data_IF_798726459636
#
_entry.id   IF_798726459636
#
_cell.length_a   1.000
_cell.length_b   1.000
_cell.length_c   1.000
_cell.angle_alpha   90.00
_cell.angle_beta   90.00
_cell.angle_gamma   90.00
#
_symmetry.space_group_name_H-M   'P 1'
#
loop_
_entity.id
_entity.type
_entity.pdbx_description
1 polymer ?
#
# COMPACT_ATOMS: atom_id res chain seq x y z
N UNK A 1 0.12 -6.95 11.14
CA UNK A 1 0.69 -6.04 10.27
C UNK A 1 -0.25 -4.33 10.62
N UNK A 2 -0.54 -3.48 10.71
CA UNK A 2 -0.87 -2.38 10.33
C UNK A 2 -0.24 -1.65 9.44
N UNK A 3 -0.92 -1.15 8.66
CA UNK A 3 -0.21 0.39 7.72
C UNK A 3 -1.12 1.61 7.43
N UNK A 4 -0.52 2.94 7.82
CA UNK A 4 -0.91 4.03 7.66
C UNK A 4 -0.71 4.46 6.47
N UNK A 5 -0.93 5.30 5.82
CA UNK A 5 -0.61 6.82 5.14
C UNK A 5 -1.17 7.82 5.82
N UNK A 6 0.53 8.43 5.99
CA UNK A 6 0.23 9.60 6.96
C UNK A 6 -0.17 8.90 8.25
N UNK A 7 -0.75 9.43 9.24
CA UNK A 7 -1.15 8.96 10.34
C UNK A 7 -2.98 8.00 10.19
N UNK A 8 -3.05 7.73 8.84
CA UNK A 8 -4.51 7.02 8.77
C UNK A 8 -4.55 5.84 8.38
N UNK A 9 -4.84 5.06 9.19
CA UNK A 9 -5.04 3.47 8.94
C UNK A 9 -5.76 3.15 7.76
N UNK A 10 -4.76 2.69 6.46
CA UNK A 10 -5.65 2.21 5.30
C UNK A 10 -6.45 1.51 5.33
N UNK A 11 -6.74 0.80 6.83
CA UNK A 11 -7.43 -0.13 6.38
C UNK A 11 -8.96 0.13 7.03
N UNK A 12 -9.07 1.14 7.99
CA UNK A 12 -9.97 1.63 8.73
C UNK A 12 -10.27 3.17 8.56
N UNK A 13 -9.34 3.42 7.74
CA UNK A 13 -9.20 5.12 8.22
C UNK A 13 -9.14 6.25 9.34
N UNK A 14 -8.63 5.16 10.29
CA UNK A 14 -8.89 5.88 11.80
C UNK A 14 -7.56 6.36 11.84
N UNK A 15 -7.49 7.59 12.96
CA UNK A 15 -6.09 7.53 13.45
C UNK A 15 -4.79 6.13 14.17
N UNK A 16 -3.46 6.63 14.22
CA UNK A 16 -2.59 5.89 14.57
C UNK A 16 -2.94 5.56 15.77
N UNK A 17 -3.31 4.33 16.10
CA UNK A 17 -3.58 3.67 17.44
C UNK A 17 -2.33 2.55 17.77
N UNK A 18 -2.01 2.25 19.50
CA UNK A 18 -0.90 1.30 19.26
C UNK A 18 -1.76 -0.27 19.50
N UNK A 19 -1.02 -0.77 19.28
CA UNK A 19 -1.70 -2.09 19.10
C UNK A 19 -2.88 -2.67 17.90
N UNK A 20 -3.62 -3.80 17.52
CA UNK A 20 -4.54 -4.34 16.72
C UNK A 20 -5.40 -4.20 17.43
N UNK A 21 -6.53 -3.84 16.78
CA UNK A 21 -8.00 -4.00 16.62
C UNK A 21 -8.66 -4.82 15.95
N UNK A 22 -9.55 -5.98 16.39
CA UNK A 22 -10.68 -6.54 15.64
C UNK A 22 -11.57 -6.19 15.05
N UNK A 23 -12.30 -4.73 15.83
CA UNK A 23 -13.50 -4.68 15.86
C UNK A 23 -13.76 -3.47 15.58
N UNK A 24 -13.80 -2.48 14.52
CA UNK A 24 -13.13 -3.62 12.90
C UNK A 24 -11.72 -3.62 12.87
N UNK A 25 -11.21 -4.55 12.46
CA UNK A 25 -9.62 -5.31 11.83
C UNK A 25 -9.40 -4.10 11.61
N UNK A 26 -7.58 -3.54 11.36
CA UNK A 26 -6.98 -2.64 11.46
C UNK A 26 -5.84 -2.97 10.55
N UNK A 27 -5.61 -4.25 10.68
CA UNK A 27 -4.06 -4.77 10.59
C UNK A 27 -4.44 -6.09 9.29
N UNK A 28 -3.34 -6.47 8.56
CA UNK A 28 -3.26 -7.43 7.72
C UNK A 28 -2.68 -8.60 8.10
N UNK A 29 -2.72 -9.69 8.07
CA UNK A 29 -2.12 -10.95 8.31
C UNK A 29 -1.07 -11.56 7.36
N UNK A 30 0.19 -11.38 7.59
CA UNK A 30 1.23 -11.95 6.56
C UNK A 30 1.22 -13.60 6.92
N UNK A 31 1.47 -14.32 6.23
CA UNK A 31 1.83 -14.60 4.26
C UNK A 31 0.88 -14.60 3.92
N UNK A 32 -0.68 -14.53 4.77
CA UNK A 32 -2.05 -14.89 4.07
C UNK A 32 -2.08 -13.71 3.18
N UNK A 33 -1.94 -12.36 3.59
CA UNK A 33 -2.08 -11.14 2.58
C UNK A 33 -0.82 -11.13 1.56
N UNK A 34 -1.05 -10.92 0.45
CA UNK A 34 0.42 -11.65 -0.08
C UNK A 34 0.73 -10.01 -0.51
N UNK A 35 -0.19 -8.82 -1.17
CA UNK A 35 -0.05 -7.39 -0.98
C UNK A 35 -0.92 -6.41 -0.48
N UNK A 36 -1.05 -5.36 -0.32
CA UNK A 36 -1.82 -4.24 -0.19
C UNK A 36 -1.50 -3.28 -0.87
N UNK A 37 -1.96 -2.80 -2.32
CA UNK A 37 -1.46 -1.79 -2.81
C UNK A 37 -2.32 -0.72 -2.42
N UNK A 38 -3.15 -0.38 -1.90
CA UNK A 38 -4.12 0.81 -1.48
C UNK A 38 -5.07 0.87 -0.59
N UNK A 39 -5.90 1.85 -0.12
CA UNK A 39 -6.94 1.77 0.86
C UNK A 39 -8.24 0.88 0.81
N UNK A 40 -8.81 0.60 2.04
CA UNK A 40 -10.02 -0.46 2.15
C UNK A 40 -11.22 0.40 1.38
N UNK A 41 -11.98 0.34 0.38
CA UNK A 41 -13.33 0.86 -0.08
C UNK A 41 -14.26 0.17 0.24
N UNK A 42 -13.84 -1.54 0.39
CA UNK A 42 -14.70 -2.49 0.45
C UNK A 42 -15.06 -3.32 -0.59
N UNK A 43 -15.42 -3.70 -0.95
CA UNK A 43 -16.34 -4.86 -1.69
C UNK A 43 -15.47 -5.55 -2.52
N UNK A 44 -14.50 -5.80 -1.87
CA UNK A 44 -13.52 -6.73 -2.64
C UNK A 44 -12.05 -5.40 -4.04
N UNK A 45 -12.89 -4.13 -3.33
CA UNK A 45 -11.87 -3.19 -4.11
C UNK A 45 -10.99 -2.10 -2.98
N UNK A 46 -10.10 -2.01 -3.47
CA UNK A 46 -8.75 -1.26 -2.81
C UNK A 46 -9.14 0.45 -4.04
N UNK A 47 -8.64 1.28 -3.23
CA UNK A 47 -8.21 2.40 -4.17
C UNK A 47 -6.99 2.76 -4.21
N UNK A 48 -5.99 2.57 -5.06
CA UNK A 48 -4.12 2.38 -5.14
C UNK A 48 -3.55 3.24 -4.50
N UNK A 49 -2.48 3.08 -3.39
CA UNK A 49 -1.42 4.67 -3.08
C UNK A 49 -0.83 4.96 -4.10
N UNK A 50 -0.75 6.33 -4.33
CA UNK A 50 -0.22 7.20 -5.12
C UNK A 50 1.02 8.22 -4.10
N UNK A 51 2.01 8.45 -4.32
CA UNK A 51 2.64 9.17 -3.78
C UNK A 51 2.55 10.62 -4.39
N UNK A 52 1.73 11.40 -3.49
CA UNK A 52 1.40 12.78 -3.92
C UNK A 52 2.05 13.61 -2.91
N UNK A 53 2.86 15.14 -3.56
CA UNK A 53 3.18 16.23 -2.36
C UNK A 53 2.15 16.74 -1.03
N UNK A 54 2.92 16.85 -0.24
CA UNK A 54 1.78 17.81 1.28
C UNK A 54 1.69 19.06 0.73
N UNK A 55 0.71 19.40 1.50
CA UNK A 55 0.64 20.93 0.90
C UNK A 55 -0.82 20.93 0.22
N UNK A 56 -0.75 20.26 -0.69
CA UNK A 56 -1.89 20.71 -1.96
C UNK A 56 -3.70 20.18 -1.53
N UNK A 57 -3.64 19.15 -0.49
CA UNK A 57 -4.68 18.04 0.18
C UNK A 57 -4.87 17.04 -0.66
N UNK A 58 -4.14 16.36 -1.35
CA UNK A 58 -4.32 14.87 -2.57
C UNK A 58 -4.13 14.10 -1.16
N UNK A 59 -3.55 14.13 -0.47
CA UNK A 59 -3.23 12.68 0.46
C UNK A 59 -4.71 12.26 1.34
N UNK A 60 -4.28 11.13 1.77
CA UNK A 60 -5.09 10.38 1.94
C UNK A 60 -5.44 11.24 4.25
N UNK A 61 -4.32 11.02 4.26
CA UNK A 61 -4.11 11.82 5.46
C UNK A 61 -5.45 13.47 5.13
N UNK A 62 -5.03 14.33 4.66
CA UNK A 62 -5.51 15.62 4.33
C UNK A 62 -7.08 15.09 4.27
N UNK A 63 -7.29 14.32 3.37
CA UNK A 63 -9.11 14.06 3.17
C UNK A 63 -9.71 13.93 4.16
N UNK A 64 -9.17 12.83 5.39
CA UNK A 64 -9.11 12.37 6.79
C UNK A 64 -9.51 13.48 7.88
N UNK A 65 -8.23 13.73 8.07
CA UNK A 65 -7.87 14.75 9.37
C UNK A 65 -8.39 16.22 8.65
N UNK A 66 -8.15 16.93 7.83
CA UNK A 66 -7.98 18.33 7.37
C UNK A 66 -6.40 18.30 7.16
N UNK A 67 -5.65 17.98 7.54
CA UNK A 67 -4.32 17.69 7.73
C UNK A 67 -3.14 17.67 7.09
N UNK A 68 -2.10 17.47 6.66
CA UNK A 68 -1.01 16.83 6.08
C UNK A 68 0.71 17.02 6.88
N UNK A 69 0.05 16.14 8.17
CA UNK A 69 1.35 16.43 9.21
C UNK A 69 2.36 15.88 8.95
N UNK A 70 2.34 14.43 8.54
CA UNK A 70 2.90 13.25 8.47
C UNK A 70 3.63 12.90 7.52
N UNK A 71 2.39 12.49 6.50
CA UNK A 71 3.17 11.99 5.16
C UNK A 71 3.48 10.36 5.00
N UNK A 72 4.38 10.33 4.25
CA UNK A 72 4.63 8.85 3.88
C UNK A 72 3.98 7.60 4.03
N UNK A 73 4.24 6.93 4.57
CA UNK A 73 4.08 5.35 4.42
C UNK A 73 4.25 4.57 5.84
N UNK A 74 3.17 4.28 6.96
CA UNK A 74 4.04 3.89 8.15
C UNK A 74 3.43 2.69 7.78
N UNK A 75 4.55 1.42 8.46
CA UNK A 75 4.27 0.21 8.45
C UNK A 75 4.37 -0.95 10.04
N UNK A 76 3.52 -0.88 10.60
CA UNK A 76 3.97 -1.51 12.34
C UNK A 76 3.57 -2.87 12.19
N UNK A 77 4.81 -3.95 12.19
CA UNK A 77 4.91 -5.35 12.65
C UNK A 77 4.73 -5.65 13.55
N UNK A 78 3.89 -6.56 14.13
CA UNK A 78 3.77 -8.08 15.51
C UNK A 78 3.80 -8.80 15.11
N UNK A 79 4.56 -9.37 16.21
CA UNK A 79 4.91 -11.10 15.91
C UNK A 79 4.10 -11.67 16.67
N UNK A 80 3.82 -12.66 16.07
CA UNK A 80 3.33 -13.62 16.53
C UNK A 80 3.66 -14.12 18.09
N UNK A 81 2.82 -14.70 18.79
CA UNK A 81 2.84 -15.20 20.23
C UNK A 81 4.00 -16.37 20.36
N UNK A 82 4.93 -17.12 20.58
CA UNK A 82 5.10 -18.21 20.80
C UNK A 82 5.04 -19.81 20.99
N UNK A 83 4.99 -20.39 19.89
CA UNK A 83 4.78 -21.40 19.97
C UNK A 83 2.87 -21.73 19.18
N UNK A 84 2.44 -20.15 18.55
CA UNK A 84 1.81 -19.90 17.28
C UNK A 84 1.90 -20.61 15.88
N UNK A 85 2.97 -20.37 15.59
CA UNK A 85 3.60 -20.35 14.41
C UNK A 85 5.16 -21.06 14.52
N UNK A 86 5.46 -21.35 13.06
CA UNK A 86 6.81 -21.75 13.39
C UNK A 86 8.04 -20.56 13.53
N UNK A 87 8.98 -21.43 14.74
CA UNK A 87 9.90 -20.09 14.73
C UNK A 87 11.11 -19.85 14.20
N UNK A 88 10.81 -20.86 13.02
CA UNK A 88 12.01 -20.86 11.72
C UNK A 88 11.77 -19.44 10.58
N UNK A 89 12.34 -18.57 10.48
CA UNK A 89 11.90 -17.47 9.43
C UNK A 89 12.17 -18.53 8.16
N UNK A 90 11.73 -18.24 7.38
CA UNK A 90 11.29 -18.38 6.04
C UNK A 90 12.49 -18.53 4.96
N UNK A 91 13.10 -19.13 4.33
CA UNK A 91 14.14 -19.08 3.93
C UNK A 91 14.56 -17.58 3.19
N UNK A 92 15.80 -16.94 3.30
CA UNK A 92 15.65 -15.73 2.62
C UNK A 92 16.10 -15.87 1.60
N UNK A 93 15.01 -15.06 0.60
CA UNK A 93 15.37 -14.71 -0.81
C UNK A 93 16.90 -14.57 -1.35
N UNK A 94 17.45 -15.16 -2.17
CA UNK A 94 18.68 -15.39 -2.36
C UNK A 94 19.24 -13.81 -2.83
N UNK A 95 18.68 -13.17 -2.99
CA UNK A 95 18.76 -10.93 -3.44
C UNK A 95 18.05 -10.80 -2.26
N UNK A 96 19.14 -10.31 -1.17
CA UNK A 96 18.71 -9.50 -0.35
C UNK A 96 18.40 -8.13 -0.58
N UNK A 97 18.05 -7.02 0.09
CA UNK A 97 17.75 -5.51 -0.35
C UNK A 97 19.43 -4.97 -0.01
N UNK A 98 20.02 -4.22 -1.96
CA UNK A 98 21.33 -3.73 -1.70
C UNK A 98 21.06 -2.83 -0.83
N UNK A 99 21.79 -2.71 0.22
CA UNK A 99 21.85 -1.76 0.64
C UNK A 99 22.45 -0.28 0.00
N UNK A 100 21.73 0.93 0.01
CA UNK A 100 22.62 2.49 -0.26
C UNK A 100 22.28 3.18 0.70
N UNK A 101 23.65 3.47 0.84
CA UNK A 101 23.98 4.32 2.53
C UNK A 101 24.25 5.43 1.42
N UNK A 102 23.32 6.96 1.72
CA UNK A 102 23.51 8.00 0.93
C UNK A 102 23.88 8.60 2.59
N UNK A 103 25.01 9.77 2.27
CA UNK A 103 25.23 10.61 2.97
C UNK A 103 23.70 11.65 3.51
N UNK A 104 23.55 12.06 5.06
CA UNK A 104 22.46 12.85 5.53
C UNK A 104 22.71 14.20 4.71
N UNK A 105 22.05 14.83 3.51
CA UNK A 105 22.22 16.49 3.77
C UNK A 105 20.75 16.66 4.23
N UNK A 106 20.57 17.89 5.05
CA UNK A 106 19.42 18.28 5.15
C UNK A 106 19.00 19.56 4.02
N UNK A 107 18.13 19.80 2.80
CA UNK A 107 17.42 20.81 2.95
C UNK A 107 15.95 20.05 2.15
N UNK A 108 15.08 21.13 2.19
CA UNK A 108 14.14 21.09 2.24
C UNK A 108 13.07 20.85 0.80
N UNK A 109 13.03 19.34 0.56
CA UNK A 109 12.45 18.35 0.06
C UNK A 109 10.76 18.81 0.08
N UNK A 110 10.10 19.15 -0.45
CA UNK A 110 8.44 18.85 -0.72
C UNK A 110 8.33 17.45 0.31
N UNK A 111 7.82 17.43 1.82
CA UNK A 111 7.14 16.05 1.88
C UNK A 111 6.34 15.57 0.96
N UNK A 112 6.14 14.10 0.76
CA UNK A 112 5.33 13.24 0.14
C UNK A 112 4.34 12.25 1.09
N UNK A 113 3.18 12.49 0.59
CA UNK A 113 2.22 11.56 1.16
C UNK A 113 1.60 10.42 0.39
N UNK A 114 0.51 9.68 0.95
CA UNK A 114 -0.20 8.66 0.34
C UNK A 114 -1.48 8.94 -0.15
N UNK A 115 -2.27 9.69 -1.74
CA UNK A 115 -3.26 9.59 -2.02
C UNK A 115 -4.13 8.60 -2.52
N UNK A 116 -5.40 8.78 -2.72
CA UNK A 116 -6.36 7.92 -2.92
C UNK A 116 -6.09 7.67 -4.98
N UNK A 117 -5.61 6.36 -5.49
CA UNK A 117 -5.58 6.86 -7.21
C UNK A 117 -6.91 5.96 -7.27
N UNK A 118 -6.44 5.07 -8.62
CA UNK A 118 -7.97 4.48 -9.15
C UNK A 118 -8.24 3.24 -8.43
N UNK A 119 -8.93 2.53 -8.88
CA UNK A 119 -9.84 1.33 -8.28
C UNK A 119 -9.27 -0.13 -8.63
N UNK A 120 -8.91 -0.63 -7.56
CA UNK A 120 -8.22 -2.22 -7.93
C UNK A 120 -8.76 -3.23 -7.21
N UNK A 121 -9.24 -4.45 -8.01
CA UNK A 121 -9.82 -5.68 -7.50
C UNK A 121 -9.06 -6.48 -6.76
N UNK A 122 -9.09 -6.18 -5.57
CA UNK A 122 -8.08 -6.64 -4.01
C UNK A 122 -8.98 -6.59 -3.04
N UNK A 123 -8.79 -8.04 -2.14
CA UNK A 123 -9.68 -8.29 -0.99
C UNK A 123 -8.26 -7.86 0.41
N UNK A 124 -9.14 -7.52 1.41
CA UNK A 124 -8.30 -7.32 2.30
C UNK A 124 -8.67 -8.61 3.14
N UNK A 125 -8.21 -9.39 3.61
CA UNK A 125 -8.47 -11.13 4.40
C UNK A 125 -8.72 -10.93 5.82
N UNK A 126 -9.49 -11.00 6.64
CA UNK A 126 -9.92 -11.28 7.74
C UNK A 126 -8.94 -12.32 8.87
N UNK A 127 -9.26 -11.74 9.67
CA UNK A 127 -7.40 -12.47 10.44
C UNK A 127 -8.52 -14.19 10.94
N UNK A 128 -7.88 -15.02 10.45
CA UNK A 128 -8.72 -16.24 10.94
C UNK A 128 -7.81 -17.04 12.13
N UNK A 129 -6.77 -16.41 12.28
CA UNK A 129 -6.27 -16.92 13.62
C UNK A 129 -6.91 -16.44 14.97
N UNK A 130 -7.23 -15.24 15.02
CA UNK A 130 -8.06 -14.02 15.67
C UNK A 130 -6.52 -13.36 16.54
N UNK A 131 -7.05 -12.32 17.09
CA UNK A 131 -6.09 -11.19 17.56
C UNK A 131 -5.30 -11.65 18.97
N UNK A 132 -5.68 -12.92 19.67
CA UNK A 132 -4.99 -13.46 20.49
C UNK A 132 -3.78 -13.97 20.49
N UNK A 133 -3.78 -14.09 18.76
CA UNK A 133 -2.29 -15.14 18.33
C UNK A 133 -1.31 -14.21 18.32
N UNK A 134 -1.27 -12.72 18.56
CA UNK A 134 -0.18 -11.91 18.31
C UNK A 134 -0.15 -11.14 19.64
N UNK A 135 1.49 -10.91 20.07
CA UNK A 135 2.18 -9.86 20.73
C UNK A 135 2.15 -9.18 20.43
N UNK A 136 0.99 -8.15 21.19
CA UNK A 136 0.84 -6.76 21.75
C UNK A 136 2.03 -5.87 21.73
N UNK A 137 2.93 -6.55 22.49
CA UNK A 137 4.26 -5.68 23.16
C UNK A 137 5.12 -6.25 22.54
N UNK A 138 5.32 -6.89 21.71
CA UNK A 138 6.61 -7.18 20.85
C UNK A 138 5.97 -6.53 19.23
N UNK A 139 6.47 -5.46 19.16
CA UNK A 139 6.38 -5.06 17.89
C UNK A 139 7.52 -3.78 17.29
N UNK A 140 7.25 -3.92 15.76
CA UNK A 140 8.35 -2.96 15.35
C UNK A 140 7.52 -1.82 14.09
N UNK A 141 8.24 -0.50 14.06
CA UNK A 141 7.64 0.52 13.37
C UNK A 141 8.48 0.44 12.47
N UNK A 142 8.38 1.02 10.98
CA UNK A 142 8.78 1.43 9.86
C UNK A 142 8.11 2.92 8.84
N UNK A 143 9.26 3.85 9.16
CA UNK A 143 8.22 5.41 8.43
C UNK A 143 9.37 5.22 6.93
N UNK A 144 8.14 4.63 5.73
CA UNK A 144 9.14 4.91 4.47
C UNK A 144 8.43 6.58 4.04
N UNK A 145 9.54 7.25 3.26
CA UNK A 145 9.32 8.53 3.01
C UNK A 145 9.60 8.30 1.23
N UNK A 146 8.54 8.63 0.45
CA UNK A 146 9.15 9.13 -1.11
C UNK A 146 9.69 10.23 -1.53
N UNK A 147 10.32 10.23 -2.30
CA UNK A 147 10.36 11.31 -3.01
C UNK A 147 10.27 11.40 -4.76
N UNK A 148 9.93 12.31 -5.28
CA UNK A 148 10.13 12.28 -6.67
C UNK A 148 11.06 12.44 -7.20
N UNK A 149 10.46 12.28 -8.66
CA UNK A 149 12.18 12.15 -9.93
C UNK A 149 12.74 13.56 -9.89
N UNK A 150 12.17 15.00 -9.03
CA UNK A 150 12.36 16.28 -9.72
C UNK A 150 13.50 16.03 -8.28
N UNK A 151 13.04 15.79 -6.94
CA UNK A 151 13.62 15.65 -5.62
C UNK A 151 15.21 14.94 -6.03
N UNK A 152 14.68 13.47 -6.50
CA UNK A 152 16.11 12.76 -6.67
C UNK A 152 17.17 13.51 -7.55
N UNK A 153 17.20 13.84 -8.14
CA UNK A 153 17.96 14.90 -9.18
C UNK A 153 18.50 15.91 -8.08
N UNK A 154 17.80 16.84 -7.51
CA UNK A 154 18.10 17.80 -6.03
C UNK A 154 19.24 16.88 -5.81
N UNK A 155 19.14 15.54 -4.96
CA UNK A 155 19.47 15.04 -4.03
C UNK A 155 21.11 14.46 -4.14
N UNK A 156 21.01 13.97 -5.14
CA UNK A 156 21.59 13.05 -6.11
C UNK A 156 22.62 13.79 -7.02
N UNK A 157 22.29 14.38 -7.53
CA UNK A 157 22.64 15.27 -8.85
C UNK A 157 22.68 14.32 -9.91
N UNK A 158 22.32 13.09 -9.91
CA UNK A 158 21.68 12.47 -10.95
C UNK A 158 20.47 12.23 -11.86
N UNK A 159 20.60 12.77 -13.04
CA UNK A 159 19.30 12.79 -13.68
C UNK A 159 19.28 11.38 -13.22
N UNK A 160 17.36 11.83 -13.11
CA UNK A 160 16.66 10.29 -12.91
C UNK A 160 16.44 9.63 -14.21
N UNK A 161 15.99 8.28 -14.45
CA UNK A 161 16.03 7.73 -15.45
C UNK A 161 14.66 7.97 -16.30
N UNK A 162 14.54 8.10 -17.67
CA UNK A 162 13.01 8.23 -17.93
C UNK A 162 12.11 7.66 -17.45
N UNK A 163 11.19 8.12 -17.40
CA UNK A 163 9.78 7.27 -16.71
C UNK A 163 9.16 6.75 -18.16
N UNK A 164 9.12 5.63 -18.60
CA UNK A 164 9.29 5.02 -19.98
C UNK A 164 8.40 4.30 -20.27
N UNK A 165 7.44 4.37 -18.80
CA UNK A 165 5.65 2.61 -19.01
C UNK A 165 4.98 3.54 -18.55
N UNK A 166 4.16 3.56 -19.59
CA UNK A 166 2.01 3.85 -18.85
C UNK A 166 1.55 2.58 -18.82
N UNK A 167 0.49 2.05 -18.12
CA UNK A 167 0.06 0.89 -18.05
C UNK A 167 -0.26 -0.13 -19.74
N UNK A 168 -0.83 1.43 -20.90
CA UNK A 168 -0.56 1.22 -22.30
C UNK A 168 0.62 0.53 -22.68
N UNK A 169 1.52 1.25 -22.07
CA UNK A 169 2.70 0.57 -23.16
C UNK A 169 3.20 -0.41 -22.23
N UNK A 170 2.94 -0.65 -20.98
CA UNK A 170 3.24 -2.02 -20.26
C UNK A 170 2.69 -3.35 -20.86
N UNK A 171 1.21 -3.25 -21.02
CA UNK A 171 0.51 -4.19 -21.97
C UNK A 171 0.41 -4.46 -23.37
N UNK A 172 1.19 -3.05 -24.01
CA UNK A 172 1.78 -3.65 -25.66
C UNK A 172 2.87 -4.28 -25.75
N UNK A 173 3.71 -4.04 -24.50
CA UNK A 173 5.16 -5.30 -24.47
C UNK A 173 4.25 -6.49 -23.98
N UNK A 174 3.59 -7.10 -23.93
CA UNK A 174 2.94 -8.04 -22.91
C UNK A 174 3.22 -8.59 -21.69
N UNK A 175 4.09 -7.25 -20.71
CA UNK A 175 4.17 -7.74 -19.14
C UNK A 175 3.38 -8.31 -18.68
N UNK A 176 3.43 -9.36 -17.76
CA UNK A 176 2.15 -9.50 -16.64
C UNK A 176 1.15 -8.19 -16.26
N UNK A 177 0.31 -8.90 -15.95
CA UNK A 177 -0.48 -7.95 -14.91
C UNK A 177 -0.70 -9.71 -14.24
N UNK A 178 -0.94 -9.42 -12.91
CA UNK A 178 -1.48 -10.37 -12.01
C UNK A 178 -2.44 -10.36 -11.70
N UNK A 179 -3.63 -11.40 -11.20
CA UNK A 179 -4.65 -11.38 -10.59
C UNK A 179 -4.50 -12.53 -9.48
N UNK A 180 -5.16 -12.57 -8.16
CA UNK A 180 -4.87 -13.30 -7.27
C UNK A 180 -6.22 -14.57 -6.86
N UNK A 181 -6.50 -15.67 -7.27
CA UNK A 181 -7.13 -16.41 -7.37
C UNK A 181 -7.57 -16.97 -5.65
N UNK A 182 -8.76 -15.89 -5.00
CA UNK A 182 -8.59 -16.02 -4.09
C UNK A 182 -10.53 -16.54 -4.17
N UNK A 183 -10.91 -16.94 -4.50
CA UNK A 183 -12.47 -16.90 -4.65
C UNK A 183 -13.65 -17.38 -3.60
N UNK A 184 -12.80 -18.30 -2.49
CA UNK A 184 -12.92 -18.67 -0.66
C UNK A 184 -12.71 -17.58 0.28
N UNK A 185 -12.33 -16.37 0.07
CA UNK A 185 -11.65 -15.80 0.89
C UNK A 185 -12.50 -14.81 0.97
N UNK A 186 -12.88 -14.50 2.27
CA UNK A 186 -13.60 -13.11 2.44
C UNK A 186 -12.97 -11.89 2.82
N UNK A 187 -13.40 -11.07 2.83
CA UNK A 187 -12.95 -9.70 2.78
C UNK A 187 -13.59 -8.56 4.22
N UNK A 188 -12.68 -8.18 4.66
CA UNK A 188 -13.31 -7.36 5.40
C UNK A 188 -13.94 -6.55 5.35
N UNK A 189 -14.66 -5.62 6.31
CA UNK A 189 -15.80 -4.69 5.27
C UNK A 189 -15.14 -3.30 5.22
N UNK A 190 -16.16 -2.15 4.60
CA UNK A 190 -15.73 -1.62 3.99
C UNK A 190 -15.85 -0.25 5.23
N UNK A 191 -14.54 0.68 4.79
CA UNK A 191 -14.29 1.79 5.55
C UNK A 191 -15.64 2.73 5.13
N UNK A 192 -16.71 3.55 6.57
CA UNK A 192 -17.02 4.25 5.63
C UNK A 192 -16.47 5.42 5.74
N UNK A 193 -15.65 6.03 6.57
CA UNK A 193 -14.42 7.00 6.29
C UNK A 193 -13.52 7.09 5.44
N UNK A 194 -13.14 5.90 4.79
CA UNK A 194 -12.49 5.66 3.51
C UNK A 194 -12.67 5.77 2.18
N UNK A 195 -14.38 5.42 2.29
CA UNK A 195 -15.26 5.39 0.35
C UNK A 195 -15.44 7.00 0.08
N UNK A 196 -15.20 7.90 1.27
CA UNK A 196 -15.56 9.23 1.18
C UNK A 196 -14.11 10.27 0.72
N UNK A 197 -12.90 9.24 0.43
CA UNK A 197 -11.28 9.97 0.49
C UNK A 197 -11.66 10.16 -1.39
N UNK A 198 -11.80 11.70 -1.55
CA UNK A 198 -11.23 11.78 -3.21
C UNK A 198 -10.54 11.45 -3.50
N UNK A 199 -10.31 10.86 -4.54
CA UNK A 199 -9.39 10.88 -6.20
C UNK A 199 -8.61 11.46 -6.02
N UNK A 200 -7.46 11.15 -6.85
CA UNK A 200 -6.50 12.20 -7.26
C UNK A 200 -7.07 13.06 -8.80
N UNK A 201 -7.68 11.91 -9.45
CA UNK A 201 -8.27 12.73 -10.26
C UNK A 201 -9.62 13.57 -9.76
N UNK A 202 -10.10 13.31 -9.58
CA UNK A 202 -10.83 14.73 -8.50
C UNK A 202 -10.66 15.76 -8.09
N UNK A 203 -9.78 15.50 -7.30
CA UNK A 203 -8.80 16.59 -6.68
C UNK A 203 -8.11 17.59 -7.96
N UNK A 204 -7.56 16.64 -9.06
CA UNK A 204 -7.61 17.60 -10.29
C UNK A 204 -8.21 18.34 -11.24
N UNK A 205 -9.60 17.91 -11.06
CA UNK A 205 -10.76 18.53 -11.74
C UNK A 205 -10.91 20.00 -10.62
N UNK A 206 -11.12 19.60 -9.53
CA UNK A 206 -11.15 20.72 -8.30
C UNK A 206 -10.34 22.26 -8.96
N UNK A 207 -8.72 21.46 -9.29
CA UNK A 207 -8.21 22.41 -9.04
C UNK A 207 -7.62 22.85 -10.54
N UNK A 208 -8.42 22.67 -11.60
CA UNK A 208 -8.21 22.63 -12.97
C UNK A 208 -7.62 22.30 -14.06
N UNK A 209 -6.39 21.21 -13.31
CA UNK A 209 -5.50 20.13 -13.75
C UNK A 209 -6.44 18.85 -14.81
N UNK A 210 -5.59 18.41 -15.32
CA UNK A 210 -5.85 17.51 -16.45
C UNK A 210 -4.97 16.21 -15.71
N UNK A 211 -5.81 15.14 -16.08
CA UNK A 211 -5.34 13.99 -15.98
C UNK A 211 -4.51 13.05 -16.62
N UNK A 212 -3.26 13.39 -17.24
CA UNK A 212 -2.49 12.74 -18.07
C UNK A 212 -2.39 11.71 -17.83
N UNK A 213 -1.57 10.49 -18.51
CA UNK A 213 -1.23 9.40 -18.21
C UNK A 213 -2.22 8.28 -17.15
N UNK A 214 -3.21 8.42 -16.72
CA UNK A 214 -3.67 8.03 -15.62
C UNK A 214 -5.47 7.09 -16.17
N UNK A 215 -5.35 6.77 -17.36
CA UNK A 215 -6.33 5.86 -18.16
C UNK A 215 -6.62 4.94 -17.79
N UNK A 216 -8.00 4.32 -17.30
CA UNK A 216 -7.85 3.34 -17.28
C UNK A 216 -7.77 2.08 -18.57
N UNK A 217 -7.42 0.80 -18.54
CA UNK A 217 -6.66 0.20 -19.28
C UNK A 217 -7.55 -1.55 -19.00
N UNK A 218 -8.17 -1.90 -20.44
CA UNK A 218 -9.10 -3.21 -19.98
C UNK A 218 -7.74 -4.12 -20.50
N UNK A 219 -7.29 -5.40 -19.40
CA UNK A 219 -6.17 -6.34 -19.66
C UNK A 219 -7.15 -7.34 -19.90
N UNK A 220 -6.23 -8.10 -21.07
CA UNK A 220 -6.84 -9.00 -21.94
C UNK A 220 -6.53 -10.42 -20.52
N UNK A 221 -7.03 -11.22 -20.21
CA UNK A 221 -7.15 -12.31 -19.66
C UNK A 221 -5.83 -13.09 -20.66
N UNK A 222 -5.67 -12.72 -21.14
CA UNK A 222 -4.02 -13.71 -21.40
C UNK A 222 -3.06 -12.74 -20.89
N UNK A 223 -3.05 -11.75 -20.76
CA UNK A 223 -1.69 -11.18 -20.15
C UNK A 223 -1.68 -11.43 -18.51
N UNK A 224 -2.79 -11.51 -17.44
CA UNK A 224 -2.86 -11.94 -16.45
C UNK A 224 -2.56 -13.28 -15.73
N UNK A 225 -1.58 -13.26 -15.71
CA UNK A 225 -0.98 -14.44 -14.52
C UNK A 225 -1.71 -14.54 -13.37
N UNK A 226 -2.12 -15.71 -12.91
CA UNK A 226 -3.44 -15.79 -11.76
C UNK A 226 -2.09 -16.88 -10.55
N UNK A 227 -2.07 -15.54 -9.37
CA UNK A 227 -0.98 -16.12 -8.93
C UNK A 227 -2.30 -17.35 -7.87
N UNK A 228 -1.81 -18.07 -7.25
CA UNK A 228 -1.77 -18.99 -6.19
C UNK A 228 -1.72 -18.76 -4.87
N UNK A 229 -2.42 -18.67 -3.79
CA UNK A 229 -1.78 -19.07 -2.19
C UNK A 229 -0.95 -20.10 -2.13
N UNK A 230 0.20 -20.25 -1.44
CA UNK A 230 1.41 -21.03 -1.20
C UNK A 230 0.67 -22.48 -0.55
N UNK A 231 -0.29 -22.44 0.16
CA UNK A 231 -1.17 -23.23 0.70
C UNK A 231 -1.81 -24.44 0.06
N UNK A 232 -1.86 -24.17 -1.38
CA UNK A 232 -2.43 -24.80 -2.18
C UNK A 232 -1.59 -25.60 -3.12
N UNK A 233 0.17 -25.20 -3.19
CA UNK A 233 0.90 -25.47 -4.05
C UNK A 233 1.59 -26.99 -3.81
N UNK A 234 1.41 -27.83 -2.07
CA UNK A 234 1.36 -28.67 -1.31
C UNK A 234 0.55 -29.72 -1.96
N UNK A 235 -0.11 -29.59 -2.66
CA UNK A 235 -1.34 -30.50 -3.06
C UNK A 235 -1.42 -31.35 -4.30
N UNK A 236 -0.19 -31.20 -4.56
CA UNK A 236 -0.30 -31.80 -6.50
C UNK A 236 1.27 -32.96 -5.96
#
# INVERSE_FOLDING_TARGET
MKIYAGDVNAITGKPYTDGLHAGPQDYVVCPDQLWLDGINTGHGTIRQFVAMPLGLGYTIEAAITGEEKYGGLQVVVFEPKPGRFPEKPPPEPETGPVRFAHPERQMAAQPMGLGAGGVMKQKIYPDLHGIDAWDQNNYGRVVVHSMNSAQFFEITGIQPPPSPMDAKTYTKHGLPWFDLYDETKGTVAPSDLLSKVKTITERDKERGGHAEGNQSIDVSEKHIKKIRPDNERKKE
#
